data_IF_373336796682
#
_entry.id   IF_373336796682
#
_cell.length_a   1.000
_cell.length_b   1.000
_cell.length_c   1.000
_cell.angle_alpha   90.00
_cell.angle_beta   90.00
_cell.angle_gamma   90.00
#
_symmetry.space_group_name_H-M   'P 1'
#
loop_
_entity.id
_entity.type
_entity.pdbx_description
1 polymer ?
#
# COMPACT_ATOMS: atom_id res chain seq x y z
N UNK A 1 -11.21 -6.45 5.41
CA UNK A 1 -10.62 -5.79 4.09
C UNK A 1 -9.78 -6.22 3.32
N UNK A 2 -8.92 -7.54 3.67
CA UNK A 2 -8.17 -8.44 2.49
C UNK A 2 -9.27 -9.49 1.72
N UNK A 3 -10.25 -9.52 2.30
CA UNK A 3 -11.38 -10.22 1.55
C UNK A 3 -11.66 -9.31 -0.19
N UNK A 4 -12.14 -8.27 1.11
CA UNK A 4 -12.45 -6.66 -0.41
C UNK A 4 -11.55 -7.05 -1.29
N UNK A 5 -9.89 -6.55 -0.70
CA UNK A 5 -9.17 -6.47 -1.83
C UNK A 5 -9.03 -7.78 -2.53
N UNK A 6 -8.83 -8.76 -2.65
CA UNK A 6 -8.91 -10.18 -3.44
C UNK A 6 -9.96 -10.63 -4.23
N UNK A 7 -11.16 -10.30 -3.34
CA UNK A 7 -12.11 -9.96 -4.16
C UNK A 7 -12.07 -9.07 -5.50
N UNK A 8 -11.46 -8.00 -5.20
CA UNK A 8 -11.24 -7.09 -6.33
C UNK A 8 -10.02 -7.18 -7.20
N UNK A 9 -9.01 -8.09 -6.93
CA UNK A 9 -8.05 -8.65 -7.29
C UNK A 9 -7.47 -7.23 -7.56
N UNK A 10 -6.93 -6.55 -6.31
CA UNK A 10 -5.80 -5.67 -5.77
C UNK A 10 -4.79 -6.43 -5.11
N UNK A 11 -4.06 -5.46 -4.87
CA UNK A 11 -2.19 -5.58 -3.97
C UNK A 11 -2.27 -5.26 -3.00
N UNK A 12 -3.33 -3.58 -2.47
CA UNK A 12 -3.13 -2.49 -1.94
C UNK A 12 -4.92 -2.21 -1.60
N UNK A 13 -4.98 -1.88 -0.44
CA UNK A 13 -6.18 -1.17 -0.08
C UNK A 13 -6.61 -0.12 1.16
N UNK A 14 -6.54 0.63 0.91
CA UNK A 14 -6.94 2.06 2.24
C UNK A 14 -7.90 2.26 2.82
N UNK A 15 -8.20 2.22 3.95
CA UNK A 15 -9.13 2.35 4.39
C UNK A 15 -10.32 3.54 3.99
N UNK A 16 -10.28 4.50 3.61
CA UNK A 16 -11.27 5.28 3.31
C UNK A 16 -11.75 4.92 1.93
N UNK A 17 -10.87 3.88 1.08
CA UNK A 17 -11.88 3.51 -0.25
C UNK A 17 -12.86 2.24 0.21
N UNK A 18 -13.17 1.77 1.57
CA UNK A 18 -14.36 1.35 2.03
C UNK A 18 -14.91 1.98 3.00
N UNK A 19 -15.13 3.68 2.83
CA UNK A 19 -15.22 4.41 3.71
C UNK A 19 -15.62 4.44 5.52
N UNK A 20 -14.09 3.77 5.58
CA UNK A 20 -13.84 3.56 7.05
C UNK A 20 -12.75 4.99 6.96
N UNK A 21 -13.11 6.15 8.14
CA UNK A 21 -12.60 7.50 8.44
C UNK A 21 -10.98 7.44 9.35
N UNK A 22 -10.52 6.45 9.17
CA UNK A 22 -8.77 6.13 9.59
C UNK A 22 -7.96 5.69 8.91
N UNK A 23 -6.69 6.27 9.47
CA UNK A 23 -5.52 6.44 8.88
C UNK A 23 -4.83 4.95 8.55
N UNK A 24 -5.50 4.06 7.77
CA UNK A 24 -4.81 2.65 7.77
C UNK A 24 -4.49 2.17 6.50
N UNK A 25 -3.58 1.20 5.95
CA UNK A 25 -4.05 0.75 4.81
C UNK A 25 -3.61 -1.20 4.84
N UNK A 26 -4.11 -1.59 3.97
CA UNK A 26 -3.41 -3.26 3.54
C UNK A 26 -2.32 -3.10 2.93
N UNK A 27 -1.92 -3.68 2.73
CA UNK A 27 -1.02 -4.98 1.31
C UNK A 27 -0.98 -6.12 1.21
N UNK A 28 -1.00 -6.44 0.25
CA UNK A 28 -0.52 -8.19 -0.38
C UNK A 28 -0.12 -7.63 -1.34
N UNK A 29 1.23 -7.52 -1.93
CA UNK A 29 2.06 -7.78 -3.29
C UNK A 29 2.00 -8.60 -3.62
N UNK A 30 1.63 -9.82 -3.44
CA UNK A 30 1.63 -11.51 -4.47
C UNK A 30 -0.02 -11.14 -4.74
N UNK A 31 -1.23 -10.65 -4.33
CA UNK A 31 -2.43 -10.51 -4.58
C UNK A 31 -2.97 -11.94 -4.16
N UNK A 32 -2.39 -12.85 -3.83
CA UNK A 32 -3.00 -14.25 -3.79
C UNK A 32 -2.63 -14.60 -1.79
N UNK A 33 -4.49 -15.06 -1.77
CA UNK A 33 -4.87 -15.07 -0.62
C UNK A 33 -4.29 -16.53 -0.02
N UNK A 34 -3.59 -17.13 -0.43
CA UNK A 34 -3.31 -17.94 -0.07
C UNK A 34 -1.42 -17.68 0.47
N UNK A 35 -1.01 -17.19 0.10
CA UNK A 35 0.34 -15.91 0.97
C UNK A 35 0.07 -15.09 1.58
N UNK A 36 -0.51 -15.48 2.77
CA UNK A 36 -1.26 -15.03 3.95
C UNK A 36 -0.03 -14.35 5.06
N UNK A 37 0.97 -14.78 4.60
CA UNK A 37 2.43 -14.11 5.41
C UNK A 37 2.96 -13.36 4.73
N UNK A 38 2.36 -12.65 3.53
CA UNK A 38 2.79 -11.37 3.02
C UNK A 38 1.62 -10.54 3.26
N UNK A 39 0.71 -10.71 4.17
CA UNK A 39 -0.24 -9.59 4.47
C UNK A 39 0.33 -8.50 5.50
N UNK A 40 0.75 -7.77 5.18
CA UNK A 40 0.95 -6.18 6.24
C UNK A 40 0.06 -5.14 5.70
N UNK A 41 -0.34 -5.04 7.57
CA UNK A 41 -1.30 -3.59 7.73
C UNK A 41 -0.24 -2.87 8.51
N UNK A 42 -1.00 -1.48 7.85
CA UNK A 42 -0.04 0.00 8.06
C UNK A 42 -0.60 0.81 8.86
N UNK A 43 -1.16 0.82 10.22
CA UNK A 43 -1.58 2.44 11.17
C UNK A 43 -0.69 3.15 11.06
N UNK A 44 -1.28 4.44 10.80
CA UNK A 44 -0.48 5.70 10.81
C UNK A 44 0.83 5.63 10.16
N UNK A 45 0.52 5.21 8.88
CA UNK A 45 1.89 5.18 8.14
C UNK A 45 2.92 6.79 8.09
N UNK A 46 3.89 6.93 8.33
CA UNK A 46 5.46 8.07 7.60
C UNK A 46 6.16 7.51 6.54
N UNK A 47 6.17 8.21 5.52
CA UNK A 47 6.96 7.91 4.77
C UNK A 47 7.90 8.61 4.83
N UNK A 48 9.69 8.58 5.02
CA UNK A 48 10.94 9.08 5.06
C UNK A 48 11.94 8.24 4.05
N UNK A 49 13.16 9.46 3.81
CA UNK A 49 14.28 8.49 2.92
C UNK A 49 13.95 8.02 1.67
N UNK A 50 13.56 8.93 1.12
CA UNK A 50 12.77 8.64 -0.07
C UNK A 50 14.35 9.27 -1.33
N UNK A 51 14.00 8.55 -2.24
CA UNK A 51 15.55 8.29 -2.53
C UNK A 51 15.40 7.75 -4.36
N UNK A 52 15.03 8.15 -5.39
CA UNK A 52 15.29 8.08 -7.16
C UNK A 52 14.15 8.25 -7.96
N UNK A 53 13.92 7.97 -8.77
CA UNK A 53 12.43 8.49 -9.45
C UNK A 53 11.87 7.74 -10.32
N UNK A 54 11.31 7.19 -10.41
CA UNK A 54 11.28 5.59 -11.67
C UNK A 54 9.81 6.22 -11.96
N UNK A 55 9.25 6.20 -12.88
CA UNK A 55 8.17 6.13 -13.71
C UNK A 55 7.54 4.47 -13.74
N UNK A 56 5.82 4.66 -13.74
CA UNK A 56 5.31 3.25 -14.19
C UNK A 56 4.18 3.62 -13.63
N UNK A 57 3.63 2.06 -14.76
CA UNK A 57 1.84 2.39 -14.40
C UNK A 57 1.19 1.73 -12.99
N UNK A 58 0.17 2.25 -12.73
CA UNK A 58 -0.55 2.01 -11.97
C UNK A 58 -2.11 2.31 -12.11
N UNK A 59 -2.96 1.18 -11.39
CA UNK A 59 -4.28 1.14 -11.25
C UNK A 59 -4.66 1.32 -9.89
N UNK A 60 -5.81 1.70 -9.83
CA UNK A 60 -6.65 1.95 -8.47
C UNK A 60 -8.07 0.76 -8.33
N UNK A 61 -8.24 0.41 -7.74
CA UNK A 61 -9.91 -0.11 -6.70
C UNK A 61 -10.62 0.87 -6.72
N UNK A 62 -10.31 2.13 -6.85
CA UNK A 62 -11.51 2.98 -6.52
C UNK A 62 -11.85 4.10 -7.74
N UNK A 63 -10.83 3.76 -9.04
CA UNK A 63 -11.18 4.30 -10.23
C UNK A 63 -10.71 3.12 -11.33
N UNK A 64 -11.91 1.95 -11.13
CA UNK A 64 -11.74 0.99 -12.23
C UNK A 64 -11.61 1.03 -13.51
N UNK A 65 -10.70 0.47 -14.29
CA UNK A 65 -10.27 0.29 -15.74
C UNK A 65 -9.28 1.30 -15.73
N UNK A 66 -9.09 2.30 -15.30
CA UNK A 66 -8.04 3.55 -15.69
C UNK A 66 -6.88 3.03 -14.98
N UNK A 67 -5.79 3.25 -15.92
CA UNK A 67 -4.25 3.22 -15.85
C UNK A 67 -3.67 4.13 -16.04
N UNK A 68 -2.61 4.59 -15.13
CA UNK A 68 -1.95 5.97 -16.02
C UNK A 68 -0.01 5.81 -15.43
N UNK A 69 0.47 6.69 -16.02
CA UNK A 69 1.65 6.73 -15.63
C UNK A 69 2.28 7.58 -14.42
N UNK A 70 2.42 6.79 -13.18
CA UNK A 70 3.17 7.84 -11.34
C UNK A 70 4.54 8.15 -11.43
N UNK A 71 4.76 8.94 -11.31
CA UNK A 71 6.16 9.06 -11.01
C UNK A 71 6.10 8.68 -9.46
N UNK A 72 7.30 7.81 -8.76
CA UNK A 72 7.26 7.35 -7.64
C UNK A 72 8.70 7.58 -6.90
N UNK A 73 9.09 7.44 -5.64
CA UNK A 73 10.30 7.49 -5.04
C UNK A 73 10.91 5.84 -5.51
N UNK A 74 12.00 5.89 -5.83
CA UNK A 74 12.31 4.27 -6.11
C UNK A 74 12.63 3.33 -4.72
N UNK A 75 13.31 4.07 -3.62
CA UNK A 75 13.08 3.57 -2.60
C UNK A 75 12.72 4.59 -1.47
N UNK A 76 12.10 4.12 -0.31
CA UNK A 76 11.48 4.81 0.48
C UNK A 76 11.68 3.75 2.50
N UNK A 77 11.83 4.79 2.88
CA UNK A 77 11.64 4.10 4.31
C UNK A 77 10.31 4.34 4.92
N UNK A 78 9.57 3.60 5.14
CA UNK A 78 7.93 3.72 6.06
C UNK A 78 8.25 3.66 7.36
N UNK A 79 7.56 3.93 8.56
CA UNK A 79 7.01 3.77 9.68
C UNK A 79 5.63 3.87 10.03
N UNK A 80 5.07 2.91 10.76
CA UNK A 80 4.11 2.29 10.90
C UNK A 80 3.62 1.69 12.01
N UNK A 81 2.20 1.42 12.58
CA UNK A 81 1.76 0.35 14.06
C UNK A 81 1.22 -0.90 13.29
N UNK A 82 1.27 -2.01 14.07
CA UNK A 82 1.02 -3.31 13.46
C UNK A 82 -0.74 -3.27 13.72
N UNK A 83 -1.38 -4.60 13.92
CA UNK A 83 -2.52 -4.47 14.63
C UNK A 83 -2.70 -4.72 15.94
N UNK A 84 -1.20 -5.06 16.13
CA UNK A 84 -1.06 -5.05 17.87
C UNK A 84 -0.18 -3.52 18.66
N UNK A 85 -0.32 -2.99 17.70
CA UNK A 85 -0.14 -2.00 18.29
C UNK A 85 1.75 -1.51 18.08
N UNK A 86 2.59 -2.31 17.56
CA UNK A 86 3.77 -2.60 18.11
C UNK A 86 4.38 -1.24 16.60
N UNK A 87 4.95 -0.63 16.87
CA UNK A 87 5.90 0.11 15.98
C UNK A 87 6.85 -0.33 14.76
N UNK A 88 6.70 -0.75 13.96
CA UNK A 88 7.74 -0.71 12.69
C UNK A 88 8.31 0.28 11.87
N UNK A 89 9.57 -0.31 11.47
CA UNK A 89 9.68 0.63 10.51
C UNK A 89 10.43 -0.56 9.39
N UNK A 90 10.18 -0.21 8.24
CA UNK A 90 10.78 -1.13 6.66
C UNK A 90 11.52 -0.25 5.63
N UNK A 91 11.88 -0.40 5.15
CA UNK A 91 13.24 0.03 3.73
C UNK A 91 12.35 -1.29 2.74
N UNK A 92 11.61 0.00 1.47
CA UNK A 92 10.80 -0.34 0.80
C UNK A 92 11.78 -0.14 -0.56
N UNK A 93 11.55 -0.67 -1.92
CA UNK A 93 11.80 -0.50 -3.01
C UNK A 93 11.01 -1.47 -4.12
N UNK A 94 11.11 -0.56 -5.36
CA UNK A 94 10.67 -1.59 -6.58
C UNK A 94 9.14 -1.71 -6.51
N UNK A 95 8.18 -2.49 -6.40
CA UNK A 95 6.72 -2.81 -6.34
C UNK A 95 5.91 -2.58 -4.77
N UNK A 96 6.44 -3.24 -3.67
CA UNK A 96 6.54 -2.67 -2.38
C UNK A 96 6.14 -1.10 -2.59
N UNK A 97 7.25 -0.65 -2.35
CA UNK A 97 7.67 0.47 -2.43
C UNK A 97 6.97 1.81 -3.24
N UNK A 98 6.17 1.12 -4.38
CA UNK A 98 4.77 2.05 -5.06
C UNK A 98 3.63 1.57 -4.10
N UNK A 99 3.57 0.40 -4.26
CA UNK A 99 2.24 0.52 -3.78
C UNK A 99 1.87 1.16 -2.34
N UNK A 100 2.82 0.73 -1.46
CA UNK A 100 2.81 1.87 0.32
C UNK A 100 3.12 3.47 -0.21
N UNK A 101 3.63 3.73 -1.38
CA UNK A 101 3.17 5.04 -1.77
C UNK A 101 1.83 5.83 -2.10
N UNK A 102 1.61 5.06 -2.73
CA UNK A 102 -0.15 4.87 -3.38
C UNK A 102 -0.97 4.98 -2.43
N UNK A 103 -0.87 3.83 -1.62
CA UNK A 103 -1.76 3.81 -0.35
C UNK A 103 -1.52 4.67 0.62
N UNK A 104 -0.68 5.64 0.76
CA UNK A 104 -0.24 6.65 1.87
C UNK A 104 -1.24 7.98 1.01
N UNK A 105 -1.20 8.02 -0.36
CA UNK A 105 -1.52 9.15 -0.93
C UNK A 105 -3.38 9.40 -0.64
N UNK A 106 -3.56 8.03 -0.73
CA UNK A 106 -5.07 7.74 0.16
C UNK A 106 -5.44 8.35 1.59
N UNK A 107 -4.50 8.37 1.93
CA UNK A 107 -4.81 8.62 3.81
C UNK A 107 -4.89 10.18 3.96
#
# INVERSE_FOLDING_TARGET
MFELMYEAKGIGLAANQVALPFRFFIINVSGDPDLSDQEHVFINPEISNQSGLVEGEEGCLSVPQLYGQVKRFETITVEAYDLDGQGFAMDLDELPARVVQHETDHL
#
